data_IF_027348543299
#
_entry.id   IF_027348543299
#
_cell.length_a   1.000
_cell.length_b   1.000
_cell.length_c   1.000
_cell.angle_alpha   90.00
_cell.angle_beta   90.00
_cell.angle_gamma   90.00
#
_symmetry.space_group_name_H-M   'P 1'
#
loop_
_entity.id
_entity.type
_entity.pdbx_description
1 polymer ?
#
# COMPACT_ATOMS: atom_id res chain seq x y z
N UNK A 1 -22.91 -33.08 2.58
CA UNK A 1 -22.64 -31.46 2.53
C UNK A 1 -21.93 -30.95 3.84
N UNK A 2 -21.51 -31.72 4.58
CA UNK A 2 -20.40 -30.97 5.49
C UNK A 2 -19.13 -31.55 5.55
N UNK A 3 -18.97 -32.40 5.22
CA UNK A 3 -17.35 -32.80 3.97
C UNK A 3 -16.93 -32.33 3.20
N UNK A 4 -18.24 -31.50 2.39
CA UNK A 4 -17.69 -30.52 0.91
C UNK A 4 -17.43 -29.08 1.80
N UNK A 5 -18.16 -28.59 2.84
CA UNK A 5 -18.32 -27.53 3.76
C UNK A 5 -16.54 -27.56 4.16
N UNK A 6 -16.14 -28.58 4.80
CA UNK A 6 -14.63 -28.52 5.54
C UNK A 6 -13.39 -28.88 4.51
N UNK A 7 -13.56 -29.31 3.28
CA UNK A 7 -13.02 -29.12 2.14
C UNK A 7 -12.50 -28.31 1.22
N UNK A 8 -14.04 -27.14 1.63
CA UNK A 8 -13.95 -26.27 0.18
C UNK A 8 -12.92 -24.80 1.32
N UNK A 9 -13.10 -24.83 2.78
CA UNK A 9 -12.89 -24.42 3.51
C UNK A 9 -11.17 -24.80 4.40
N UNK A 10 -10.41 -25.77 3.49
CA UNK A 10 -9.77 -26.10 3.16
C UNK A 10 -8.44 -25.88 2.24
N UNK A 11 -9.12 -25.51 0.83
CA UNK A 11 -8.81 -24.80 -0.06
C UNK A 11 -8.34 -23.32 0.37
N UNK A 12 -7.05 -22.82 -0.26
CA UNK A 12 -5.95 -21.58 -0.02
C UNK A 12 -7.17 -20.27 -0.02
N UNK A 13 -7.95 -20.74 -0.87
CA UNK A 13 -9.14 -19.25 -1.23
C UNK A 13 -10.24 -19.03 -0.31
N UNK A 14 -10.65 -20.40 1.05
CA UNK A 14 -11.05 -19.72 2.15
C UNK A 14 -10.10 -19.61 3.32
N UNK A 15 -8.81 -20.61 3.54
CA UNK A 15 -8.29 -19.92 4.54
C UNK A 15 -7.59 -18.57 4.77
N UNK A 16 -7.48 -18.31 3.89
CA UNK A 16 -6.81 -16.82 3.70
C UNK A 16 -7.64 -15.80 3.48
N UNK A 17 -9.13 -15.86 3.35
CA UNK A 17 -10.03 -14.93 3.43
C UNK A 17 -10.42 -14.54 4.78
N UNK A 18 -10.05 -13.19 4.97
CA UNK A 18 -10.59 -12.24 5.80
C UNK A 18 -12.47 -12.12 6.37
N UNK A 19 -12.55 -12.24 7.55
CA UNK A 19 -13.52 -12.28 8.01
C UNK A 19 -14.56 -11.03 7.55
N UNK A 20 -15.87 -10.95 6.88
CA UNK A 20 -16.55 -9.72 6.21
C UNK A 20 -17.42 -9.48 7.63
N UNK A 21 -17.31 -8.12 7.49
CA UNK A 21 -18.80 -7.70 8.95
C UNK A 21 -19.71 -8.03 8.44
N UNK A 22 -20.13 -8.67 7.64
CA UNK A 22 -21.87 -8.93 7.24
C UNK A 22 -21.82 -10.25 5.98
N UNK A 23 -23.22 -10.79 6.23
CA UNK A 23 -23.48 -11.77 4.82
C UNK A 23 -24.01 -11.01 3.90
N UNK A 24 -23.31 -10.77 2.55
CA UNK A 24 -23.79 -9.89 1.29
C UNK A 24 -22.91 -9.70 0.47
N UNK A 25 -23.37 -9.59 -0.92
CA UNK A 25 -22.10 -9.42 -1.91
C UNK A 25 -21.29 -8.35 -1.61
N UNK A 26 -21.08 -7.70 -1.45
CA UNK A 26 -20.38 -6.55 -0.76
C UNK A 26 -19.58 -6.55 0.38
N UNK A 27 -20.67 -6.95 1.64
CA UNK A 27 -19.89 -7.42 2.87
C UNK A 27 -18.98 -8.67 3.12
N UNK A 28 -19.08 -9.42 1.73
CA UNK A 28 -18.42 -10.91 1.61
C UNK A 28 -16.70 -10.02 1.15
N UNK A 29 -17.11 -9.26 1.14
CA UNK A 29 -15.33 -8.29 0.37
C UNK A 29 -14.58 -7.59 1.47
N UNK A 30 -15.53 -7.36 2.82
CA UNK A 30 -14.70 -6.72 4.11
C UNK A 30 -14.12 -7.60 5.09
N UNK A 31 -12.94 -7.09 5.88
CA UNK A 31 -12.31 -7.93 6.42
C UNK A 31 -12.04 -7.39 8.09
N UNK A 32 -12.58 -8.24 9.11
CA UNK A 32 -12.71 -7.16 9.84
C UNK A 32 -11.19 -7.82 11.22
N UNK A 33 -10.88 -9.10 10.37
CA UNK A 33 -9.98 -10.03 11.46
C UNK A 33 -8.30 -9.94 10.74
N UNK A 34 -8.25 -9.17 10.07
CA UNK A 34 -6.83 -9.13 9.46
C UNK A 34 -6.38 -7.51 10.43
N UNK A 35 -5.07 -7.60 10.84
CA UNK A 35 -4.87 -6.86 11.46
C UNK A 35 -4.19 -5.06 10.57
N UNK A 36 -4.93 -3.96 11.42
CA UNK A 36 -5.05 -2.97 10.49
C UNK A 36 -3.46 -2.09 10.10
N UNK A 37 -2.88 -2.73 11.44
CA UNK A 37 -1.47 -1.63 11.28
C UNK A 37 -0.59 -2.53 11.00
N UNK A 38 -0.26 -4.09 10.55
CA UNK A 38 0.36 -4.31 9.38
C UNK A 38 0.19 -4.82 8.23
N UNK A 39 -1.74 -4.86 7.94
CA UNK A 39 -1.84 -4.44 6.25
C UNK A 39 -1.71 -2.66 6.12
N UNK A 40 -1.56 -2.19 6.53
CA UNK A 40 -1.20 -0.57 6.95
C UNK A 40 0.64 -0.80 6.16
N UNK A 41 1.01 -1.19 7.09
CA UNK A 41 2.83 -1.61 6.54
C UNK A 41 3.14 -2.39 5.72
N UNK A 42 2.73 -3.19 6.07
CA UNK A 42 3.04 -4.68 4.40
C UNK A 42 2.46 -4.50 3.27
N UNK A 43 1.12 -3.82 3.50
CA UNK A 43 0.61 -4.28 2.08
C UNK A 43 0.16 -2.59 1.47
N UNK A 44 -0.20 -1.69 2.43
CA UNK A 44 -0.62 -0.47 1.46
C UNK A 44 0.39 0.51 1.36
N UNK A 45 1.43 0.97 2.13
CA UNK A 45 2.68 1.33 2.18
C UNK A 45 3.87 0.56 1.84
N UNK A 46 3.69 -0.59 2.07
CA UNK A 46 4.67 -2.01 1.37
C UNK A 46 4.98 -2.26 -0.16
N UNK A 47 3.72 -3.33 -0.23
CA UNK A 47 3.80 -3.77 -1.28
C UNK A 47 2.79 -3.02 -2.68
N UNK A 48 2.52 -1.82 -2.21
CA UNK A 48 1.68 -0.87 -3.17
C UNK A 48 3.12 -0.34 -3.85
N UNK A 49 4.50 0.10 -2.90
CA UNK A 49 5.32 1.03 -3.05
C UNK A 49 6.62 0.19 -3.17
N UNK A 50 6.86 -1.38 -2.92
CA UNK A 50 7.96 -1.67 -3.15
C UNK A 50 7.38 -3.16 -3.02
N UNK A 51 7.77 -4.39 -4.25
CA UNK A 51 7.12 -5.58 -4.67
C UNK A 51 7.75 -6.37 -3.26
N UNK A 52 7.07 -7.52 -2.60
CA UNK A 52 7.90 -8.82 -2.30
C UNK A 52 7.99 -9.60 -2.86
N UNK A 53 10.08 -10.00 -2.82
CA UNK A 53 9.95 -11.04 -3.79
C UNK A 53 9.60 -12.55 -3.44
N UNK A 54 9.36 -12.75 -1.97
CA UNK A 54 9.03 -13.76 -1.89
C UNK A 54 7.31 -14.18 -2.09
N UNK A 55 6.57 -13.55 -2.47
CA UNK A 55 5.05 -13.84 -2.53
C UNK A 55 4.90 -12.86 -4.07
N UNK A 56 5.60 -12.81 -5.29
CA UNK A 56 6.10 -11.72 -6.15
C UNK A 56 4.65 -11.76 -6.87
N UNK A 57 3.61 -10.33 -6.61
CA UNK A 57 2.50 -10.61 -7.52
C UNK A 57 1.53 -11.57 -7.64
N UNK A 58 1.78 -12.19 -6.36
CA UNK A 58 0.62 -13.52 -6.19
C UNK A 58 -1.05 -13.60 -5.62
N UNK A 59 -1.54 -14.40 -5.97
CA UNK A 59 -2.92 -14.21 -5.60
C UNK A 59 -3.41 -14.39 -4.22
N UNK A 60 -3.81 -13.95 -3.81
CA UNK A 60 -4.41 -14.43 -1.91
C UNK A 60 -5.16 -15.55 -1.95
N UNK A 61 -5.84 -15.85 -3.34
CA UNK A 61 -7.24 -16.68 -3.51
C UNK A 61 -6.56 -17.85 -4.11
N UNK A 62 -5.27 -18.23 -4.23
CA UNK A 62 -4.25 -18.79 -5.12
C UNK A 62 -3.56 -19.09 -3.74
N UNK A 63 -3.45 -18.86 -2.44
CA UNK A 63 -2.67 -19.46 -1.25
C UNK A 63 -1.44 -17.81 -1.09
N UNK A 64 -1.62 -17.30 -1.63
CA UNK A 64 -0.61 -16.45 -1.11
C UNK A 64 -1.13 -16.21 0.30
N UNK A 65 -0.19 -15.86 1.07
CA UNK A 65 -0.48 -15.11 2.50
C UNK A 65 -0.88 -13.63 2.49
N UNK A 66 -1.90 -13.55 3.19
CA UNK A 66 -2.83 -12.06 3.11
C UNK A 66 -1.31 -11.00 3.68
N UNK A 67 -0.48 -11.28 4.99
CA UNK A 67 0.63 -10.52 5.44
C UNK A 67 2.09 -11.00 4.47
N UNK A 68 2.74 -10.68 4.07
CA UNK A 68 3.65 -11.12 3.73
C UNK A 68 4.97 -9.88 4.13
N UNK A 69 5.71 -10.23 5.21
CA UNK A 69 7.21 -9.16 5.27
C UNK A 69 8.08 -9.14 4.88
N UNK A 70 8.74 -8.01 4.57
CA UNK A 70 10.24 -7.58 4.27
C UNK A 70 11.80 -8.48 4.94
N UNK A 71 11.50 -9.19 4.27
CA UNK A 71 13.08 -9.78 4.49
C UNK A 71 14.00 -9.04 4.96
N UNK A 72 13.89 -7.81 4.47
CA UNK A 72 15.21 -6.63 4.37
C UNK A 72 15.06 -5.50 5.32
N UNK A 73 15.52 -5.18 6.00
CA UNK A 73 15.16 -3.75 7.00
C UNK A 73 15.47 -2.90 6.07
N UNK A 74 16.23 -2.79 4.91
CA UNK A 74 16.08 -1.61 4.29
C UNK A 74 14.79 -0.54 3.81
N UNK A 75 13.81 -1.80 3.38
CA UNK A 75 12.91 -2.14 2.59
C UNK A 75 11.94 -1.39 3.61
N UNK A 76 11.86 -1.25 4.82
CA UNK A 76 10.72 -0.56 5.88
C UNK A 76 11.50 0.73 6.03
N UNK A 77 12.86 1.28 6.03
CA UNK A 77 13.89 2.31 6.11
C UNK A 77 13.46 3.37 4.74
N UNK A 78 13.32 2.53 3.98
CA UNK A 78 12.65 3.14 2.57
C UNK A 78 11.38 3.50 2.58
N UNK A 79 10.25 2.90 2.74
CA UNK A 79 8.73 3.02 3.43
C UNK A 79 8.98 3.90 4.07
N UNK A 80 10.09 3.72 5.69
CA UNK A 80 9.64 5.10 6.48
C UNK A 80 9.46 6.45 6.23
N UNK A 81 10.94 6.55 4.71
CA UNK A 81 11.18 8.13 4.28
C UNK A 81 10.26 8.17 3.64
N UNK A 82 9.51 7.25 2.93
CA UNK A 82 8.67 7.88 2.08
C UNK A 82 7.07 8.34 2.64
N UNK A 83 7.10 7.45 3.62
CA UNK A 83 5.83 8.68 4.61
C UNK A 83 6.19 9.62 5.51
N UNK A 84 7.05 9.69 5.96
CA UNK A 84 7.86 10.57 6.42
C UNK A 84 7.50 12.22 5.63
N UNK A 85 8.38 11.61 4.41
CA UNK A 85 8.29 12.94 3.23
C UNK A 85 6.46 13.06 2.87
N UNK A 86 6.41 12.44 2.85
CA UNK A 86 5.04 12.58 2.49
C UNK A 86 3.45 13.40 3.74
N UNK A 87 4.09 12.80 4.71
CA UNK A 87 3.65 13.81 5.85
C UNK A 87 4.00 15.05 6.41
N UNK A 88 4.97 15.25 5.58
CA UNK A 88 5.45 16.92 5.70
C UNK A 88 5.28 17.41 5.04
N UNK A 89 5.21 17.04 3.13
CA UNK A 89 4.26 17.60 2.37
C UNK A 89 2.94 18.17 2.86
N UNK A 90 2.17 16.85 3.39
CA UNK A 90 0.68 17.56 3.60
C UNK A 90 0.91 18.72 4.71
N UNK A 91 1.93 18.70 5.65
CA UNK A 91 2.37 20.08 6.53
C UNK A 91 2.40 20.84 5.53
N UNK A 92 3.47 21.00 5.20
CA UNK A 92 3.68 22.30 4.09
C UNK A 92 2.91 22.80 3.39
N UNK A 93 1.90 21.96 2.45
CA UNK A 93 0.70 21.81 2.06
C UNK A 93 -0.54 22.50 2.43
N UNK A 94 -0.39 21.91 3.87
CA UNK A 94 -2.10 22.35 4.62
C UNK A 94 -3.34 23.52 4.56
N UNK A 95 -2.46 24.34 3.92
CA UNK A 95 -3.83 25.89 3.44
C UNK A 95 -4.35 25.95 1.59
N UNK A 96 -3.49 24.53 0.80
CA UNK A 96 -3.95 24.40 0.16
C UNK A 96 -5.40 23.91 -0.57
N UNK A 97 -6.10 24.41 -1.28
CA UNK A 97 -7.85 23.50 -1.58
C UNK A 97 -7.06 22.34 -2.49
N UNK A 98 -6.27 22.45 -2.79
CA UNK A 98 -5.81 21.64 -4.11
C UNK A 98 -5.30 20.13 -3.21
N UNK A 99 -4.44 20.52 -2.67
CA UNK A 99 -4.06 19.23 -1.87
C UNK A 99 -4.85 18.67 -0.74
N UNK A 100 -6.00 19.39 -0.66
CA UNK A 100 -7.04 18.61 0.50
C UNK A 100 -8.23 17.98 -0.40
N UNK A 101 -8.35 18.86 -1.87
CA UNK A 101 -9.49 17.57 -2.89
C UNK A 101 -8.74 16.20 -3.12
N UNK A 102 -7.21 16.55 -3.36
CA UNK A 102 -6.50 15.27 -3.47
C UNK A 102 -6.54 14.28 -2.14
N UNK A 103 -6.40 14.92 -1.00
CA UNK A 103 -6.29 14.20 -0.08
C UNK A 103 -8.11 13.83 0.67
N UNK A 104 -9.16 14.19 0.13
CA UNK A 104 -10.33 13.79 0.17
C UNK A 104 -10.13 12.15 -0.70
N UNK A 105 -9.82 12.48 -1.48
CA UNK A 105 -10.27 10.72 -1.99
C UNK A 105 -9.13 10.05 -1.70
N UNK A 106 -7.89 10.10 -1.18
CA UNK A 106 -6.85 9.75 -0.23
C UNK A 106 -7.86 8.96 0.76
N UNK A 107 -8.16 9.80 1.89
CA UNK A 107 -9.19 9.48 2.76
C UNK A 107 -10.52 8.90 2.56
N UNK A 108 -11.09 8.90 1.67
CA UNK A 108 -12.14 7.75 1.14
C UNK A 108 -11.37 6.38 0.90
N UNK A 109 -10.37 6.39 -0.06
CA UNK A 109 -9.69 5.26 -0.21
C UNK A 109 -9.63 4.45 1.08
N UNK A 110 -8.77 5.34 2.38
CA UNK A 110 -8.28 4.51 3.64
C UNK A 110 -9.72 4.14 4.14
N UNK A 111 -10.74 5.16 4.37
CA UNK A 111 -11.94 4.43 4.87
C UNK A 111 -12.68 3.41 4.17
N UNK A 112 -12.84 3.11 2.66
CA UNK A 112 -13.04 1.72 2.13
C UNK A 112 -12.27 0.62 2.67
N UNK A 113 -10.89 0.85 2.39
CA UNK A 113 -9.44 -0.36 2.84
C UNK A 113 -9.17 -0.48 4.12
N UNK A 114 -8.93 0.90 4.81
CA UNK A 114 -8.87 0.08 5.87
C UNK A 114 -9.97 0.02 6.66
N UNK A 115 -10.41 1.21 7.21
CA UNK A 115 -11.71 0.71 8.02
C UNK A 115 -12.88 0.00 7.51
N UNK A 116 -13.11 -0.16 6.70
CA UNK A 116 -14.26 -1.13 6.33
C UNK A 116 -13.39 -2.60 5.77
N UNK A 117 -12.12 -2.77 5.57
CA UNK A 117 -11.35 -3.79 5.32
C UNK A 117 -11.63 -4.30 4.12
N UNK A 118 -12.16 -3.56 2.98
CA UNK A 118 -12.72 -3.73 1.73
C UNK A 118 -11.53 -4.36 0.85
N UNK A 119 -11.44 -5.23 0.49
CA UNK A 119 -10.32 -5.92 -0.61
C UNK A 119 -9.01 -5.52 0.45
N UNK A 120 -8.73 -5.56 2.28
CA UNK A 120 -7.65 -5.26 2.45
C UNK A 120 -6.63 -6.12 2.32
N UNK A 121 -6.63 -7.97 1.58
CA UNK A 121 -5.86 -8.55 1.30
C UNK A 121 -5.09 -8.56 0.88
N UNK A 122 -5.59 -7.85 -0.61
CA UNK A 122 -4.66 -7.64 -1.36
C UNK A 122 -4.93 -5.82 -2.12
N UNK A 123 -5.08 -5.07 -1.02
CA UNK A 123 -4.70 -3.59 -1.25
C UNK A 123 -3.86 -2.79 -2.10
N UNK A 124 -2.60 -4.12 -1.98
CA UNK A 124 -1.37 -3.23 -2.75
C UNK A 124 -1.89 -3.51 -4.42
N UNK A 125 -2.45 -4.00 -4.98
CA UNK A 125 -3.13 -4.15 -6.14
C UNK A 125 -4.16 -3.16 -6.70
N UNK A 126 -4.76 -2.05 -5.62
CA UNK A 126 -5.34 -1.18 -5.84
C UNK A 126 -4.33 0.55 -5.46
N UNK A 127 -3.63 0.39 -5.43
CA UNK A 127 -2.20 1.24 -5.21
C UNK A 127 -2.49 2.46 -6.40
N UNK A 128 -2.88 1.89 -7.46
CA UNK A 128 -3.32 2.95 -8.31
C UNK A 128 -4.05 4.29 -7.80
N UNK A 129 -5.62 4.03 -6.65
CA UNK A 129 -6.12 4.60 -6.32
C UNK A 129 -5.67 6.17 -5.69
N UNK A 130 -4.61 5.47 -4.81
CA UNK A 130 -4.27 6.76 -3.92
C UNK A 130 -2.64 7.31 -4.34
N UNK A 131 -1.51 6.03 -4.38
CA UNK A 131 -0.46 6.32 -4.44
C UNK A 131 0.44 8.19 -5.12
N UNK A 132 -0.78 8.31 -6.16
CA UNK A 132 -0.40 9.22 -6.90
C UNK A 132 -0.37 10.56 -5.78
N UNK A 133 -1.12 10.27 -5.00
CA UNK A 133 -2.05 11.68 -3.47
C UNK A 133 -0.27 11.87 -3.19
N UNK A 134 0.79 10.64 -2.98
CA UNK A 134 2.17 11.13 -2.31
C UNK A 134 3.00 12.32 -2.70
N UNK A 135 3.30 12.00 -4.54
CA UNK A 135 4.53 13.05 -4.69
C UNK A 135 3.58 14.19 -5.01
N UNK A 136 2.42 13.91 -4.90
CA UNK A 136 1.17 15.32 -4.97
C UNK A 136 1.69 16.63 -3.82
N UNK A 137 1.94 15.70 -2.73
CA UNK A 137 2.31 16.18 -1.41
C UNK A 137 3.12 16.63 -1.14
N UNK A 138 4.38 16.15 -1.43
CA UNK A 138 6.00 15.67 -1.51
C UNK A 138 6.29 17.45 -2.51
N UNK A 139 5.28 17.47 -3.63
CA UNK A 139 5.54 18.71 -4.50
C UNK A 139 5.14 19.93 -3.28
N UNK A 140 4.44 20.10 -2.67
CA UNK A 140 4.35 21.21 -1.17
C UNK A 140 6.17 21.67 -0.65
N UNK A 141 6.35 20.52 -0.62
CA UNK A 141 7.85 20.77 0.12
C UNK A 141 8.22 21.48 -0.87
N UNK A 142 8.59 20.69 -2.22
CA UNK A 142 9.66 21.64 -3.38
C UNK A 142 9.34 22.50 -3.60
N UNK A 143 8.16 23.36 -3.50
CA UNK A 143 7.37 24.66 -3.32
C UNK A 143 7.32 25.85 -2.60
N UNK A 144 8.33 25.20 -1.40
CA UNK A 144 8.12 26.26 0.17
C UNK A 144 9.52 26.00 0.73
N UNK A 145 10.51 24.92 0.07
CA UNK A 145 11.96 25.06 0.60
C UNK A 145 12.20 25.99 -0.71
N UNK A 146 13.87 26.42 -0.22
CA UNK A 146 14.44 27.32 -1.53
C UNK A 146 16.20 26.59 -0.74
N UNK A 147 17.08 27.14 -1.69
CA UNK A 147 18.37 27.10 -1.53
C UNK A 147 19.30 25.50 -0.93
N UNK A 148 19.67 25.43 -0.06
CA UNK A 148 20.32 24.15 -0.04
C UNK A 148 19.24 23.32 0.60
N UNK A 149 18.32 23.94 1.48
CA UNK A 149 17.14 22.42 1.97
C UNK A 149 16.36 21.88 0.71
N UNK A 150 15.80 22.96 -0.46
CA UNK A 150 15.46 22.41 -1.67
C UNK A 150 16.32 21.65 -2.50
N UNK A 151 17.43 21.73 -2.61
CA UNK A 151 18.32 20.86 -3.03
C UNK A 151 18.71 19.70 -2.44
N UNK A 152 18.70 19.49 -0.91
CA UNK A 152 18.67 18.25 -0.83
C UNK A 152 17.58 17.62 -0.57
N UNK A 153 15.99 18.00 -0.59
CA UNK A 153 14.98 17.19 -0.45
C UNK A 153 14.96 16.95 -1.80
N UNK A 154 14.87 17.64 -2.64
CA UNK A 154 15.20 17.22 -4.54
C UNK A 154 15.97 16.35 -4.41
N UNK A 155 16.94 16.13 -4.29
CA UNK A 155 18.18 14.98 -4.02
C UNK A 155 17.55 13.74 -3.54
N UNK A 156 17.07 13.70 -2.33
CA UNK A 156 16.59 13.17 -1.48
C UNK A 156 15.37 12.24 -2.43
N UNK A 157 14.33 12.87 -2.77
CA UNK A 157 13.34 12.28 -3.84
C UNK A 157 14.11 11.79 -4.94
N UNK A 158 15.16 11.71 -5.86
CA UNK A 158 15.72 11.55 -6.87
C UNK A 158 16.08 10.48 -6.41
N UNK A 159 17.09 10.12 -5.57
CA UNK A 159 17.52 9.00 -5.22
C UNK A 159 16.79 7.68 -4.70
N UNK A 160 15.70 8.40 -4.09
CA UNK A 160 13.97 7.48 -3.99
C UNK A 160 13.80 7.18 -4.84
N UNK A 161 13.38 7.60 -6.02
CA UNK A 161 13.08 7.22 -7.11
C UNK A 161 13.68 6.41 -8.35
N UNK A 162 15.12 6.69 -8.45
CA UNK A 162 16.04 6.04 -8.74
C UNK A 162 16.17 4.16 -7.77
N UNK A 163 15.60 4.44 -6.32
CA UNK A 163 16.44 3.08 -5.98
C UNK A 163 14.75 1.94 -6.10
N UNK A 164 13.50 2.71 -5.92
CA UNK A 164 12.55 2.37 -6.27
C UNK A 164 12.08 1.70 -7.46
N UNK A 165 12.71 2.14 -8.43
CA UNK A 165 12.56 1.61 -9.97
C UNK A 165 13.57 0.84 -9.99
N UNK A 166 14.88 0.74 -9.39
CA UNK A 166 16.01 -0.08 -9.51
C UNK A 166 15.20 -0.99 -8.62
N UNK A 167 14.71 -1.25 -7.37
CA UNK A 167 13.98 -2.62 -6.88
C UNK A 167 12.42 -2.92 -7.79
N UNK A 168 11.85 -2.17 -8.02
CA UNK A 168 10.47 -2.64 -8.71
C UNK A 168 10.97 -3.32 -10.34
N UNK A 169 11.50 -2.66 -10.76
CA UNK A 169 11.43 -3.39 -12.61
C UNK A 169 11.87 -4.28 -12.85
N UNK A 170 13.02 -4.76 -11.80
CA UNK A 170 13.72 -6.48 -12.32
C UNK A 170 12.82 -7.44 -11.64
N UNK A 171 12.16 -7.15 -10.70
CA UNK A 171 11.41 -8.00 -10.24
C UNK A 171 9.73 -8.38 -11.54
N UNK A 172 9.86 -7.31 -11.59
CA UNK A 172 8.16 -7.07 -12.66
C UNK A 172 8.82 -7.51 -13.78
N UNK A 173 10.49 -7.65 -14.48
CA UNK A 173 10.33 -7.71 -15.68
C UNK A 173 10.94 -9.32 -15.43
N UNK A 174 11.37 -9.83 -14.00
CA UNK A 174 11.94 -11.36 -13.96
C UNK A 174 10.52 -12.13 -13.63
N UNK A 175 9.15 -11.26 -13.43
CA UNK A 175 7.85 -11.77 -13.60
C UNK A 175 7.52 -12.45 -14.86
N UNK A 176 7.26 -11.39 -15.98
CA UNK A 176 6.57 -11.19 -17.08
C UNK A 176 7.98 -12.32 -18.08
N UNK A 177 9.29 -12.62 -17.40
CA UNK A 177 9.67 -13.37 -18.26
C UNK A 177 9.81 -14.99 -18.43
#
# INVERSE_FOLDING_TARGET
IRAKYIADHKQPGWTHKGKPIANGEFSSWTDISTPRWDSAVENLFGESIQLHPDHLLGDTLRGRPVLVYYNNWLNYCVEFIVVALFLFGIWMGRRSKFLWMAMCGFGFDMFIHLLLGFGLNEVYIMGAHWLFVIPIAMAYMLKRLDGRKLTAVRSLIVILTIYLLAWNIPLIVGFLM
#
